data_IF_137594047919
#
_entry.id   IF_137594047919
#
_cell.length_a   1.000
_cell.length_b   1.000
_cell.length_c   1.000
_cell.angle_alpha   90.00
_cell.angle_beta   90.00
_cell.angle_gamma   90.00
#
_symmetry.space_group_name_H-M   'P 1'
#
loop_
_entity.id
_entity.type
_entity.pdbx_description
1 polymer ?
#
# COMPACT_ATOMS: atom_id res chain seq x y z
N UNK A 1 -0.23 2.91 -14.04
CA UNK A 1 -1.10 3.97 -13.95
C UNK A 1 -2.37 3.33 -13.96
N UNK A 2 -2.80 2.46 -14.13
CA UNK A 2 -4.14 2.12 -15.25
C UNK A 2 -4.96 1.42 -13.40
N UNK A 3 -3.81 0.81 -12.77
CA UNK A 3 -4.02 0.60 -11.31
C UNK A 3 -4.90 1.82 -10.44
N UNK A 4 -4.28 2.97 -10.29
CA UNK A 4 -4.57 4.25 -10.15
C UNK A 4 -5.73 4.74 -10.14
N UNK A 5 -5.98 4.63 -11.53
CA UNK A 5 -7.22 5.24 -12.36
C UNK A 5 -8.34 4.40 -11.91
N UNK A 6 -8.22 3.22 -12.12
CA UNK A 6 -9.92 2.12 -12.93
C UNK A 6 -9.96 1.46 -11.17
N UNK A 7 -8.90 1.64 -9.90
CA UNK A 7 -9.19 1.13 -9.31
C UNK A 7 -9.33 1.51 -7.44
N UNK A 8 -8.59 2.53 -7.96
CA UNK A 8 -8.21 3.62 -7.07
C UNK A 8 -7.10 3.11 -5.75
N UNK A 9 -5.81 2.51 -6.54
CA UNK A 9 -4.67 1.36 -5.55
C UNK A 9 -3.59 1.53 -5.96
N UNK A 10 -2.88 2.33 -4.89
CA UNK A 10 -1.77 2.70 -4.98
C UNK A 10 -0.83 1.60 -5.04
N UNK A 11 0.32 0.92 -5.81
CA UNK A 11 1.35 0.56 -5.62
C UNK A 11 2.92 0.95 -5.15
N UNK A 12 3.11 0.35 -4.17
CA UNK A 12 4.31 0.66 -3.40
C UNK A 12 6.04 -0.16 -3.66
N UNK A 13 6.25 0.00 -3.48
CA UNK A 13 7.65 -1.00 -3.22
C UNK A 13 7.79 -0.62 -1.56
N UNK A 14 7.94 -2.59 -1.17
CA UNK A 14 8.58 -1.85 0.49
C UNK A 14 9.21 -3.32 0.62
N UNK A 15 9.90 -3.13 1.75
CA UNK A 15 11.16 -4.56 2.42
C UNK A 15 10.03 -5.56 2.19
N UNK A 16 10.67 -6.74 1.98
CA UNK A 16 10.23 -8.28 1.82
C UNK A 16 9.61 -8.30 3.31
N UNK A 17 10.07 -8.39 4.11
CA UNK A 17 9.72 -8.53 6.03
C UNK A 17 8.86 -7.28 6.78
N UNK A 18 8.06 -6.73 5.38
CA UNK A 18 7.21 -5.40 6.15
C UNK A 18 5.55 -6.68 5.76
N UNK A 19 5.17 -6.29 7.03
CA UNK A 19 3.85 -6.83 7.40
C UNK A 19 2.79 -5.85 7.06
N UNK A 20 1.44 -6.23 6.48
CA UNK A 20 0.32 -5.40 6.07
C UNK A 20 0.06 -4.41 7.09
N UNK A 21 0.24 -4.35 8.47
CA UNK A 21 -0.37 -3.90 9.50
C UNK A 21 0.81 -2.53 9.33
N UNK A 22 2.29 -2.78 9.03
CA UNK A 22 3.21 -1.80 9.37
C UNK A 22 3.12 -0.66 8.03
N UNK A 23 2.70 -1.74 6.64
CA UNK A 23 2.30 -0.70 5.36
C UNK A 23 1.30 -0.06 5.87
N UNK A 24 0.25 -0.62 6.18
CA UNK A 24 -0.78 0.66 6.50
C UNK A 24 -0.42 1.55 7.17
N UNK A 25 0.22 1.81 8.44
CA UNK A 25 0.60 2.23 9.60
C UNK A 25 1.38 3.86 8.81
N UNK A 26 2.28 3.27 7.94
CA UNK A 26 3.48 4.09 7.46
C UNK A 26 2.63 4.60 5.87
N UNK A 27 1.51 4.35 5.47
CA UNK A 27 1.47 4.88 4.32
C UNK A 27 0.06 6.05 4.97
N UNK A 28 -0.33 5.77 5.90
CA UNK A 28 -0.94 6.28 6.79
C UNK A 28 -0.37 7.79 7.51
N UNK A 29 0.79 7.43 7.90
CA UNK A 29 1.65 8.46 8.32
C UNK A 29 2.23 9.46 7.51
N UNK A 30 2.89 8.52 6.46
CA UNK A 30 3.71 9.56 4.80
C UNK A 30 2.53 10.09 4.43
N UNK A 31 1.88 9.48 4.36
CA UNK A 31 0.72 10.25 2.54
C UNK A 31 -0.60 11.05 3.24
N UNK A 32 -1.15 10.45 4.98
CA UNK A 32 -2.35 10.74 5.48
C UNK A 32 -3.39 10.48 4.45
N UNK A 33 -3.34 8.78 3.92
CA UNK A 33 -4.12 8.03 3.34
C UNK A 33 -4.95 7.04 4.20
N UNK A 34 -6.33 6.89 4.21
CA UNK A 34 -6.63 6.04 4.83
C UNK A 34 -7.35 4.61 3.80
N UNK A 35 -6.29 3.35 4.17
CA UNK A 35 -6.48 2.21 3.39
C UNK A 35 -7.96 1.58 3.53
N UNK A 36 -8.49 0.98 2.77
CA UNK A 36 -9.10 0.16 3.18
C UNK A 36 -8.78 -1.16 3.09
N UNK A 37 -7.99 -1.62 2.22
CA UNK A 37 -6.97 -3.10 2.43
C UNK A 37 -6.28 -2.93 1.49
N UNK A 38 -5.08 -4.15 2.12
CA UNK A 38 -3.63 -3.97 1.60
C UNK A 38 -3.32 -5.24 1.24
N UNK A 39 -2.37 -5.13 -0.47
CA UNK A 39 -2.65 -6.40 -0.74
C UNK A 39 -0.74 -6.41 -0.88
N UNK A 40 -0.52 -7.55 -0.98
CA UNK A 40 1.15 -7.42 -0.71
C UNK A 40 1.80 -8.28 -1.57
N UNK A 41 2.44 -8.48 -2.55
CA UNK A 41 3.41 -9.74 -3.35
C UNK A 41 4.26 -9.65 -3.13
N UNK A 42 5.57 -10.98 -3.18
CA UNK A 42 6.66 -10.80 -3.41
C UNK A 42 6.90 -11.02 -4.50
N UNK A 43 8.04 -10.67 -5.53
CA UNK A 43 8.63 -10.93 -7.06
C UNK A 43 9.66 -11.61 -6.53
#
# INVERSE_FOLDING_TARGET
MKKIEDNNTLVFIVDIWADKKKIEAVVKKMYDIQTKKVNTLIR
#
